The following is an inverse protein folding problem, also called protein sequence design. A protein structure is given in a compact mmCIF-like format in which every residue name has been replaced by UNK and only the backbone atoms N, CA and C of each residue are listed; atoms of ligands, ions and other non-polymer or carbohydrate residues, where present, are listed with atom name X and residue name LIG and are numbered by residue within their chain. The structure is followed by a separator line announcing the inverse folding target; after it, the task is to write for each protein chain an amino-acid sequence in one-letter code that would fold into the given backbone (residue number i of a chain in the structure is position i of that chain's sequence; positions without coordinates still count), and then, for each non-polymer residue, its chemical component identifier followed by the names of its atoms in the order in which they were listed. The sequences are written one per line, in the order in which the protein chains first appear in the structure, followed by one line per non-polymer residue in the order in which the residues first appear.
data_IF_291264655663
#
_entry.id   IF_291264655663
#
_cell.length_a   1.000
_cell.length_b   1.000
_cell.length_c   1.000
_cell.angle_alpha   90.00
_cell.angle_beta   90.00
_cell.angle_gamma   90.00
#
_symmetry.space_group_name_H-M   'P 1'
#
loop_
_entity.id
_entity.type
_entity.pdbx_description
1 polymer ?
#
# COMPACT_ATOMS: atom_id res chain seq x y z
N UNK A 1 0.12 -4.00 30.42
CA UNK A 1 0.80 -3.60 28.72
C UNK A 1 2.09 -2.13 28.96
N UNK A 2 3.52 -3.18 29.38
CA UNK A 2 4.67 -2.23 29.11
C UNK A 2 4.36 -1.17 27.34
N UNK A 3 4.92 -0.41 27.34
CA UNK A 3 4.69 1.34 26.58
C UNK A 3 5.76 -0.22 25.63
N UNK A 4 5.23 -0.12 23.91
CA UNK A 4 6.02 -0.21 22.98
C UNK A 4 7.10 0.93 23.20
N UNK A 5 7.91 0.95 23.95
CA UNK A 5 9.11 1.84 23.77
C UNK A 5 9.92 1.51 22.78
N UNK A 6 9.69 2.51 21.44
CA UNK A 6 10.75 3.00 20.51
C UNK A 6 12.10 2.48 20.85
N UNK A 7 12.68 1.34 20.30
CA UNK A 7 14.27 1.58 20.57
C UNK A 7 15.07 2.34 20.12
N UNK A 8 15.78 3.15 20.85
CA UNK A 8 16.45 4.34 20.21
C UNK A 8 17.67 4.15 19.63
N UNK A 9 17.70 3.80 18.58
CA UNK A 9 18.95 3.92 17.58
C UNK A 9 19.55 4.53 18.02
N UNK A 10 20.88 4.83 17.85
CA UNK A 10 22.30 5.63 17.90
C UNK A 10 22.41 6.06 16.67
N UNK A 11 21.78 7.36 16.42
CA UNK A 11 21.74 8.27 15.36
C UNK A 11 22.43 9.56 15.46
N UNK A 12 22.49 9.80 14.62
CA UNK A 12 23.33 11.41 14.17
C UNK A 12 22.09 12.34 13.70
N UNK A 13 20.93 11.97 12.94
CA UNK A 13 19.78 12.42 12.93
C UNK A 13 18.82 11.97 14.42
N UNK A 14 18.55 13.24 14.86
CA UNK A 14 17.98 12.72 16.15
C UNK A 14 16.42 13.46 15.99
N UNK A 15 16.19 14.42 14.86
CA UNK A 15 15.36 14.70 14.60
C UNK A 15 14.15 13.85 14.33
N UNK A 16 14.56 13.48 13.26
CA UNK A 16 13.22 12.22 13.06
C UNK A 16 13.33 10.96 13.34
N UNK A 17 14.14 10.58 14.31
CA UNK A 17 14.30 9.32 15.10
C UNK A 17 13.07 8.49 15.00
N UNK A 18 12.61 9.29 15.67
CA UNK A 18 10.98 8.36 15.88
C UNK A 18 10.39 7.98 14.89
N UNK A 19 10.56 8.36 13.66
CA UNK A 19 9.84 7.86 12.36
C UNK A 19 10.53 7.47 11.21
N UNK A 20 11.50 8.08 11.18
CA UNK A 20 12.21 7.39 10.05
C UNK A 20 12.93 5.83 9.84
N UNK A 21 13.53 5.87 8.51
CA UNK A 21 14.03 4.41 8.63
C UNK A 21 15.48 4.32 8.76
N UNK A 22 15.90 3.02 9.59
CA UNK A 22 17.49 2.87 10.10
C UNK A 22 18.15 3.55 9.09
N UNK A 23 19.16 3.78 9.27
CA UNK A 23 20.56 4.35 8.83
C UNK A 23 21.63 3.09 8.42
N UNK A 24 22.49 3.07 7.67
CA UNK A 24 23.41 1.94 7.62
C UNK A 24 24.46 1.36 8.40
N UNK A 25 24.81 2.61 9.56
CA UNK A 25 25.24 2.45 10.82
C UNK A 25 24.45 1.77 11.85
N UNK A 26 23.51 1.42 11.72
CA UNK A 26 21.99 0.87 12.54
C UNK A 26 21.95 -0.38 12.07
N UNK A 27 22.77 -0.89 11.23
CA UNK A 27 22.01 -2.06 10.27
C UNK A 27 22.12 -3.55 11.10
N UNK A 28 23.86 -3.39 11.78
CA UNK A 28 24.26 -4.26 13.15
C UNK A 28 24.00 -4.60 14.08
N UNK A 29 22.93 -3.10 14.53
CA UNK A 29 22.67 -3.29 15.90
C UNK A 29 20.88 -3.95 15.66
N UNK A 30 20.57 -3.81 14.49
CA UNK A 30 18.79 -3.89 14.51
C UNK A 30 18.73 -5.40 14.11
N UNK A 31 19.75 -5.90 13.38
CA UNK A 31 19.97 -7.35 12.71
C UNK A 31 20.37 -8.20 14.36
N UNK A 32 20.76 -7.95 15.23
CA UNK A 32 21.44 -8.89 15.94
C UNK A 32 19.88 -9.11 16.91
N UNK A 33 19.41 -7.50 17.14
CA UNK A 33 18.31 -7.68 17.86
C UNK A 33 16.63 -8.41 17.13
N UNK A 34 16.84 -8.22 15.97
CA UNK A 34 16.23 -9.45 15.22
C UNK A 34 16.48 -10.98 15.71
N UNK A 35 17.51 -11.52 15.29
CA UNK A 35 18.18 -12.28 15.51
C UNK A 35 18.16 -13.30 16.93
N UNK A 36 17.95 -12.08 17.80
CA UNK A 36 17.45 -12.61 19.48
C UNK A 36 16.32 -12.88 19.92
N UNK A 37 15.21 -12.24 19.29
CA UNK A 37 13.69 -11.84 19.58
C UNK A 37 13.04 -13.34 18.21
N UNK A 38 12.43 -14.05 19.64
CA UNK A 38 11.46 -15.03 19.60
C UNK A 38 10.72 -15.30 18.80
N UNK A 39 10.17 -14.14 18.72
CA UNK A 39 8.86 -14.12 17.72
C UNK A 39 9.17 -13.59 16.12
N UNK A 40 10.49 -12.92 16.10
CA UNK A 40 11.08 -12.86 15.11
C UNK A 40 11.18 -14.07 14.41
N UNK A 41 12.07 -15.00 14.63
CA UNK A 41 12.47 -16.43 14.07
C UNK A 41 11.10 -16.87 14.30
N UNK A 42 10.40 -17.43 15.53
CA UNK A 42 8.87 -17.86 14.71
C UNK A 42 8.54 -17.65 13.60
N UNK A 43 8.12 -16.44 12.98
CA UNK A 43 7.40 -15.84 11.79
C UNK A 43 8.25 -16.56 10.56
N UNK A 44 9.58 -15.80 10.51
CA UNK A 44 10.65 -16.45 9.28
C UNK A 44 11.03 -17.09 8.90
N UNK A 45 11.38 -18.11 10.19
CA UNK A 45 12.03 -19.32 10.07
C UNK A 45 11.44 -20.24 8.76
N UNK A 46 9.37 -20.55 8.55
CA UNK A 46 8.98 -21.28 8.19
C UNK A 46 9.17 -20.62 6.71
N UNK A 47 9.66 -19.69 6.61
CA UNK A 47 9.32 -18.80 5.32
C UNK A 47 11.01 -18.97 4.56
N UNK A 48 12.01 -18.86 5.33
CA UNK A 48 13.03 -18.76 4.83
C UNK A 48 13.22 -20.11 4.35
N UNK A 49 12.61 -21.35 4.72
CA UNK A 49 13.21 -22.86 4.29
C UNK A 49 13.98 -23.02 2.64
N UNK A 50 14.68 -23.44 2.35
CA UNK A 50 15.18 -24.50 2.94
C UNK A 50 16.79 -24.41 3.74
N UNK A 51 16.76 -22.98 3.82
CA UNK A 51 17.60 -22.93 4.46
C UNK A 51 17.38 -22.72 6.02
N UNK A 52 18.77 -22.66 6.84
CA UNK A 52 18.12 -23.16 8.84
C UNK A 52 18.34 -21.62 9.02
N UNK A 53 17.92 -21.57 10.14
CA UNK A 53 17.65 -20.37 10.96
C UNK A 53 19.52 -20.35 11.57
N UNK A 54 20.35 -20.85 11.44
CA UNK A 54 21.96 -20.86 11.48
C UNK A 54 22.50 -20.33 10.47
N UNK A 55 22.56 -20.52 9.33
CA UNK A 55 22.84 -20.04 8.14
C UNK A 55 22.37 -18.54 7.62
N UNK A 56 21.47 -18.85 7.99
CA UNK A 56 20.68 -17.45 7.70
C UNK A 56 20.80 -16.53 9.26
N UNK A 57 21.08 -16.47 10.21
CA UNK A 57 21.49 -15.51 10.81
C UNK A 57 22.99 -15.15 10.41
N UNK A 58 24.33 -16.02 10.13
CA UNK A 58 25.12 -15.86 9.65
C UNK A 58 25.44 -14.87 8.40
N UNK A 59 24.31 -15.05 7.48
CA UNK A 59 24.39 -14.75 6.68
C UNK A 59 23.78 -12.74 6.98
N UNK A 60 22.52 -12.70 7.47
CA UNK A 60 22.20 -11.43 8.02
C UNK A 60 23.01 -10.90 8.71
N UNK A 61 24.02 -11.31 9.90
CA UNK A 61 25.32 -10.56 10.27
C UNK A 61 26.24 -10.40 9.41
N UNK A 62 26.42 -10.64 8.11
CA UNK A 62 27.19 -10.33 7.12
C UNK A 62 26.90 -8.82 6.40
N UNK A 63 25.53 -8.83 6.72
CA UNK A 63 25.15 -7.59 5.68
C UNK A 63 25.73 -5.97 6.71
N UNK A 64 26.14 -5.02 5.64
CA UNK A 64 26.25 -3.60 6.42
C UNK A 64 25.66 -2.50 6.21
N UNK A 65 24.81 -2.72 5.02
CA UNK A 65 23.86 -1.51 4.86
C UNK A 65 22.26 -2.71 4.55
N UNK A 66 21.68 -1.19 4.56
CA UNK A 66 20.17 -1.42 4.28
C UNK A 66 19.97 -1.80 2.76
N UNK A 67 20.81 -1.98 1.58
CA UNK A 67 20.85 -2.45 0.32
C UNK A 67 21.17 -4.28 0.90
N UNK A 68 22.18 -4.13 1.72
CA UNK A 68 22.57 -6.04 1.71
C UNK A 68 21.20 -6.54 2.22
N UNK A 69 20.22 -6.10 3.25
CA UNK A 69 19.39 -6.95 3.75
C UNK A 69 18.13 -6.85 2.58
N UNK A 70 17.97 -5.75 2.02
CA UNK A 70 16.50 -5.51 1.00
C UNK A 70 16.79 -6.69 -0.41
N UNK A 71 18.34 -6.70 -0.55
CA UNK A 71 18.77 -7.13 -1.72
C UNK A 71 19.11 -8.45 -1.44
N UNK A 72 19.77 -9.71 -0.33
CA UNK A 72 19.76 -10.52 -0.45
C UNK A 72 17.97 -11.35 0.64
N UNK A 73 17.92 -10.52 1.10
CA UNK A 73 16.42 -11.47 2.32
C UNK A 73 14.84 -10.90 1.52
N UNK A 74 14.99 -8.91 1.34
CA UNK A 74 13.22 -8.92 1.16
C UNK A 74 13.12 -9.36 -0.20
N UNK A 75 14.06 -8.71 -1.54
CA UNK A 75 14.10 -9.42 -2.76
C UNK A 75 13.86 -10.82 -2.55
N UNK A 76 13.78 -11.96 -2.45
CA UNK A 76 14.25 -13.11 -2.35
C UNK A 76 12.62 -13.72 -2.08
N UNK A 77 12.36 -13.07 -0.58
CA UNK A 77 10.98 -13.22 -0.35
C UNK A 77 9.99 -12.99 -0.77
N UNK A 78 10.02 -12.04 -1.63
CA UNK A 78 8.94 -11.37 -2.86
C UNK A 78 8.87 -12.13 -3.86
N UNK A 79 10.12 -12.72 -4.20
CA UNK A 79 9.61 -13.26 -5.60
C UNK A 79 9.46 -14.79 -4.97
N UNK A 80 9.85 -15.00 -3.92
CA UNK A 80 9.18 -16.71 -3.62
C UNK A 80 7.41 -16.19 -3.85
N UNK A 81 6.92 -15.27 -2.86
CA UNK A 81 5.52 -14.75 -3.16
C UNK A 81 4.76 -14.61 -3.95
N UNK A 82 5.58 -14.00 -5.56
CA UNK A 82 5.44 -13.30 -6.73
C UNK A 82 5.21 -15.60 -7.28
N UNK A 83 6.44 -16.06 -7.37
CA UNK A 83 6.15 -17.18 -8.07
C UNK A 83 4.99 -17.93 -7.49
N UNK A 84 4.60 -17.85 -6.28
CA UNK A 84 3.64 -18.71 -6.38
C UNK A 84 2.06 -18.02 -6.07
N UNK A 85 1.80 -16.37 -6.24
CA UNK A 85 0.97 -16.23 -5.98
C UNK A 85 0.23 -14.83 -7.21
N UNK A 86 1.21 -15.25 -8.08
CA UNK A 86 1.07 -13.51 -9.13
C UNK A 86 1.47 -14.86 -10.50
N UNK A 87 0.36 -14.30 -11.09
CA UNK A 87 1.14 -15.15 -13.08
C UNK A 87 1.78 -14.21 -13.36
N UNK A 88 1.64 -12.77 -13.69
CA UNK A 88 2.31 -11.54 -14.37
C UNK A 88 2.08 -10.18 -13.17
N UNK A 89 3.74 -9.70 -12.58
CA UNK A 89 3.57 -8.80 -12.84
C UNK A 89 4.33 -7.78 -13.75
N UNK A 90 3.84 -5.75 -14.13
CA UNK A 90 3.92 -5.37 -14.80
C UNK A 90 3.92 -4.34 -14.15
N UNK A 91 5.32 -3.20 -14.39
CA UNK A 91 5.40 -1.49 -14.56
C UNK A 91 5.17 -1.17 -15.52
N UNK A 92 4.06 -0.51 -16.27
CA UNK A 92 4.01 0.23 -17.24
C UNK A 92 4.22 2.01 -17.13
N UNK A 93 4.56 2.13 -17.91
CA UNK A 93 5.05 3.89 -18.06
C UNK A 93 6.24 4.40 -17.09
N UNK A 94 7.13 3.85 -16.97
CA UNK A 94 8.08 3.80 -16.57
C UNK A 94 9.28 4.80 -16.87
N UNK A 95 9.02 5.39 -18.17
CA UNK A 95 9.36 6.42 -18.90
C UNK A 95 8.86 7.63 -19.11
N UNK A 96 7.58 7.54 -18.56
CA UNK A 96 6.55 8.84 -18.47
C UNK A 96 7.75 9.76 -17.43
N UNK A 97 8.57 9.17 -16.25
CA UNK A 97 8.70 9.99 -15.08
C UNK A 97 10.41 9.73 -15.04
N UNK A 98 11.00 10.30 -14.58
CA UNK A 98 12.35 10.77 -14.40
C UNK A 98 12.91 9.53 -13.10
N UNK A 99 13.12 8.24 -13.57
CA UNK A 99 12.97 7.59 -11.91
C UNK A 99 14.77 7.70 -11.23
N UNK A 100 15.70 8.57 -12.25
CA UNK A 100 16.56 8.63 -11.78
C UNK A 100 16.34 10.14 -10.28
N UNK A 101 15.64 10.91 -10.69
CA UNK A 101 14.80 11.86 -9.73
C UNK A 101 14.01 11.53 -8.58
N UNK A 102 13.56 12.61 -7.85
CA UNK A 102 13.11 12.03 -6.19
C UNK A 102 12.02 12.30 -6.60
N UNK A 103 10.69 11.04 -6.42
CA UNK A 103 8.88 11.75 -6.53
C UNK A 103 8.39 10.74 -5.15
N UNK A 104 7.40 11.96 -4.82
CA UNK A 104 6.05 11.36 -4.12
C UNK A 104 5.05 9.89 -5.05
N UNK A 105 5.18 9.29 -5.14
CA UNK A 105 4.26 8.11 -5.76
C UNK A 105 3.19 7.89 -4.40
N UNK A 106 1.79 8.42 -5.20
CA UNK A 106 0.68 8.41 -4.11
C UNK A 106 -0.45 7.58 -4.79
N UNK A 107 -0.72 6.21 -4.34
CA UNK A 107 -1.97 5.26 -4.85
C UNK A 107 -2.88 4.71 -4.34
N UNK A 108 -3.59 4.25 -5.17
CA UNK A 108 -5.14 3.66 -4.23
C UNK A 108 -3.90 2.15 -4.13
N UNK A 109 -4.81 1.29 -2.93
CA UNK A 109 -4.47 0.31 -2.50
C UNK A 109 -4.50 -0.97 -2.19
N UNK A 110 -4.26 -2.05 -2.73
CA UNK A 110 -4.96 -3.28 -3.07
C UNK A 110 -4.36 -4.74 -1.30
N UNK A 111 -2.45 -4.45 -1.73
CA UNK A 111 -3.00 -4.96 -0.42
C UNK A 111 -1.65 -4.47 0.31
N UNK A 112 -2.12 -4.58 1.88
CA UNK A 112 -1.48 -4.00 3.05
C UNK A 112 0.09 -4.03 2.71
N UNK A 113 0.91 -4.63 2.72
CA UNK A 113 2.15 -5.11 2.55
C UNK A 113 3.06 -5.31 1.43
N UNK A 114 1.82 -6.06 0.04
CA UNK A 114 2.97 -6.03 -1.32
C UNK A 114 2.21 -5.33 -2.27
N UNK A 115 1.89 -4.37 -1.84
CA UNK A 115 1.74 -2.98 -2.77
C UNK A 115 3.52 -2.35 -2.84
N UNK A 116 3.73 -2.28 -1.60
CA UNK A 116 5.18 -1.51 -1.80
C UNK A 116 6.32 -2.32 -2.24
N UNK A 117 6.04 -4.09 -1.70
CA UNK A 117 7.27 -4.77 -2.12
C UNK A 117 7.01 -4.73 -2.97
N UNK A 118 5.88 -5.35 -4.41
CA UNK A 118 5.89 -5.46 -5.71
C UNK A 118 6.56 -4.24 -6.51
N UNK A 119 5.94 -2.93 -6.02
CA UNK A 119 7.04 -1.54 -6.61
C UNK A 119 8.09 -1.91 -6.35
N UNK A 120 8.71 -2.28 -5.14
CA UNK A 120 10.07 -1.66 -5.45
C UNK A 120 11.09 -3.04 -5.95
N UNK A 121 10.17 -4.19 -5.84
CA UNK A 121 11.22 -5.15 -6.91
C UNK A 121 10.82 -4.42 -8.31
N UNK A 122 9.93 -4.31 -8.73
CA UNK A 122 9.80 -3.60 -10.34
C UNK A 122 10.70 -2.66 -10.65
N UNK A 123 11.59 -1.82 -9.54
CA UNK A 123 12.04 -0.46 -9.52
C UNK A 123 13.60 -1.49 -9.29
N UNK A 124 13.54 -2.22 -8.80
CA UNK A 124 15.16 -2.94 -8.33
C UNK A 124 15.67 -3.68 -9.66
N UNK A 125 14.69 -4.17 -10.23
CA UNK A 125 14.68 -4.86 -11.95
C UNK A 125 14.75 -4.09 -13.01
N UNK A 126 14.64 -3.34 -13.11
CA UNK A 126 14.51 -1.76 -13.87
C UNK A 126 16.40 -1.31 -13.61
N UNK A 127 16.93 -1.47 -12.11
CA UNK A 127 18.23 -1.09 -11.91
C UNK A 127 17.82 0.47 -11.04
N UNK A 128 16.72 1.04 -10.64
CA UNK A 128 16.17 2.38 -9.77
C UNK A 128 16.42 1.82 -8.67
N UNK A 129 16.22 2.73 -7.31
CA UNK A 129 16.48 2.69 -5.88
C UNK A 129 15.12 2.00 -5.37
N UNK A 130 14.62 1.81 -4.33
CA UNK A 130 13.73 1.35 -3.59
C UNK A 130 13.09 2.61 -3.22
N UNK A 131 12.12 2.72 -2.73
CA UNK A 131 11.55 3.90 -2.21
C UNK A 131 11.67 3.90 -0.88
N UNK A 132 10.86 5.10 0.12
CA UNK A 132 10.36 5.17 1.26
C UNK A 132 9.33 4.78 1.36
N UNK A 133 8.97 4.11 2.16
CA UNK A 133 7.76 3.04 2.77
C UNK A 133 6.32 3.94 3.63
N UNK A 134 5.35 5.38 3.47
CA UNK A 134 4.84 4.80 4.80
C UNK A 134 3.87 4.05 5.60
N UNK A 135 4.49 4.09 6.83
CA UNK A 135 3.85 2.76 7.13
C UNK A 135 3.22 3.36 8.35
N UNK A 136 1.60 2.65 8.67
CA UNK A 136 0.84 3.52 9.88
C UNK A 136 1.29 2.82 11.22
N UNK A 137 1.77 3.16 12.17
CA UNK A 137 1.83 2.87 13.87
C UNK A 137 0.99 1.54 14.43
N UNK A 138 -0.27 1.62 13.54
CA UNK A 138 -1.06 0.46 14.29
C UNK A 138 -0.46 -0.80 13.86
N UNK A 139 -0.05 -0.71 12.92
CA UNK A 139 0.33 -2.51 12.51
C UNK A 139 1.30 -2.67 13.06
N UNK A 140 2.25 -1.85 13.97
CA UNK A 140 3.58 -2.02 14.99
C UNK A 140 3.28 -2.64 16.05
N UNK A 141 2.81 -3.78 16.24
CA UNK A 141 2.44 -4.38 17.52
C UNK A 141 3.51 -4.99 18.07
N UNK A 142 4.25 -5.39 17.97
CA UNK A 142 5.61 -6.13 18.23
C UNK A 142 6.89 -5.03 18.07
N UNK A 143 7.89 -4.86 18.84
CA UNK A 143 8.96 -4.30 18.67
C UNK A 143 10.04 -4.43 17.70
N UNK A 144 9.96 -6.02 17.32
CA UNK A 144 10.55 -6.68 15.78
C UNK A 144 10.01 -6.29 14.80
N UNK A 145 8.66 -5.89 14.61
CA UNK A 145 7.83 -5.12 13.62
C UNK A 145 8.42 -3.95 13.04
N UNK A 146 8.37 -3.26 14.29
CA UNK A 146 9.11 -1.74 13.96
C UNK A 146 9.98 -1.77 13.79
N UNK A 147 11.59 -2.77 14.07
CA UNK A 147 12.56 -2.32 13.58
C UNK A 147 12.66 -3.48 11.82
N UNK A 148 11.83 -3.99 11.61
CA UNK A 148 12.16 -5.12 10.86
C UNK A 148 11.81 -3.97 9.38
N UNK A 149 10.39 -3.23 9.62
CA UNK A 149 10.15 -2.16 8.69
C UNK A 149 10.73 -1.18 8.58
N UNK A 150 11.87 -0.58 9.56
CA UNK A 150 12.30 0.42 9.75
C UNK A 150 13.48 -0.16 9.10
N UNK A 151 14.21 -1.38 8.90
CA UNK A 151 15.12 -1.87 8.31
C UNK A 151 14.79 -1.81 6.28
N UNK A 152 13.45 -1.88 6.48
CA UNK A 152 13.45 -2.06 4.97
C UNK A 152 13.15 -0.88 4.51
N UNK A 153 12.82 0.48 4.77
CA UNK A 153 13.19 1.73 4.45
C UNK A 153 11.55 2.15 4.98
N UNK A 154 11.28 1.36 5.80
CA UNK A 154 9.42 2.46 6.11
C UNK A 154 9.85 3.25 6.78
N UNK A 155 9.16 4.30 6.76
CA UNK A 155 8.51 5.31 8.04
C UNK A 155 7.56 5.35 8.21
N UNK A 156 7.53 6.19 9.83
CA UNK A 156 6.04 5.44 10.39
C UNK A 156 4.99 7.12 10.80
N UNK A 157 3.69 6.51 10.46
CA UNK A 157 3.24 7.51 10.24
C UNK A 157 2.37 7.42 11.48
N UNK A 158 2.13 7.99 12.69
CA UNK A 158 1.57 8.18 13.96
C UNK A 158 -0.22 8.40 13.80
N UNK A 159 -0.36 7.59 14.24
CA UNK A 159 -2.12 7.26 14.18
C UNK A 159 -2.95 7.07 15.48
N UNK A 160 -2.51 6.10 16.29
CA UNK A 160 -3.25 6.03 17.56
C UNK A 160 -2.65 7.01 18.74
N UNK A 161 -2.38 9.00 18.89
CA UNK A 161 -2.37 9.78 19.10
C UNK A 161 -3.14 10.70 19.93
N UNK A 162 -2.97 10.90 20.89
CA UNK A 162 -4.02 12.19 21.40
C UNK A 162 -4.24 13.23 20.41
N UNK A 163 -5.82 13.68 20.71
CA UNK A 163 -6.17 14.77 19.61
C UNK A 163 -5.06 16.12 19.48
N UNK A 164 -4.88 16.44 20.37
CA UNK A 164 -3.74 17.46 20.70
C UNK A 164 -2.69 17.31 20.19
N UNK A 165 -2.04 16.43 19.84
CA UNK A 165 -0.77 15.88 18.90
C UNK A 165 -0.41 15.77 17.82
N UNK A 166 -1.79 15.53 17.31
CA UNK A 166 -1.92 14.99 15.90
C UNK A 166 -1.73 16.30 14.97
N UNK A 167 -1.43 17.46 15.11
CA UNK A 167 -1.12 18.50 14.18
C UNK A 167 0.47 18.59 14.44
N UNK A 168 1.12 18.26 15.36
CA UNK A 168 2.49 18.40 15.45
C UNK A 168 3.05 17.35 14.92
N UNK A 169 2.31 16.03 14.87
CA UNK A 169 2.81 14.88 14.40
C UNK A 169 3.07 14.94 13.03
N UNK A 170 1.60 15.52 12.51
CA UNK A 170 0.86 15.39 10.97
C UNK A 170 2.30 17.10 10.34
N UNK A 171 2.60 17.39 11.18
CA UNK A 171 3.82 18.46 10.60
C UNK A 171 5.31 18.06 10.80
N UNK A 172 5.81 17.24 11.86
CA UNK A 172 6.44 16.60 11.86
C UNK A 172 6.85 15.94 10.29
N UNK A 173 5.66 15.06 10.17
CA UNK A 173 5.81 13.91 9.15
C UNK A 173 5.96 14.71 7.44
N UNK A 174 5.02 15.95 7.47
CA UNK A 174 5.06 16.98 6.47
C UNK A 174 6.82 17.54 6.04
N UNK A 175 7.35 17.65 7.23
CA UNK A 175 9.20 18.36 7.33
C UNK A 175 9.40 16.83 6.55
N UNK A 176 9.38 15.81 7.72
CA UNK A 176 10.36 14.56 6.86
C UNK A 176 10.13 13.84 5.26
N UNK A 177 9.11 14.40 4.92
CA UNK A 177 8.70 13.76 3.21
C UNK A 177 9.36 15.37 2.87
N UNK A 178 9.25 16.16 2.76
CA UNK A 178 9.66 17.64 1.91
C UNK A 178 11.32 17.04 2.14
N UNK A 179 11.98 16.67 3.15
CA UNK A 179 13.34 16.27 3.81
C UNK A 179 14.06 15.66 2.42
N UNK A 180 12.84 14.52 3.08
CA UNK A 180 13.34 12.77 1.91
C UNK A 180 13.40 13.23 0.97
N UNK A 181 12.65 14.31 -0.37
CA UNK A 181 12.55 14.10 -1.64
C UNK A 181 13.65 15.26 -1.98
N UNK A 182 13.23 16.89 -1.08
CA UNK A 182 14.55 17.54 -1.65
C UNK A 182 15.87 17.20 -1.04
N UNK A 183 16.38 16.88 -0.14
CA UNK A 183 17.34 17.08 0.26
C UNK A 183 18.00 15.42 0.14
N UNK A 184 17.17 14.25 0.59
CA UNK A 184 17.64 12.89 0.53
C UNK A 184 17.94 12.10 -1.03
N UNK A 185 17.11 13.17 -1.51
CA UNK A 185 17.26 12.44 -3.13
C UNK A 185 16.38 10.96 -3.20
N UNK A 186 15.72 10.66 -2.39
CA UNK A 186 14.96 9.40 -1.98
C UNK A 186 13.42 9.56 -2.29
N UNK A 187 13.34 8.68 -3.35
CA UNK A 187 11.13 8.78 -3.34
C UNK A 187 10.77 7.97 -2.38
N UNK A 188 9.52 8.68 -2.04
CA UNK A 188 8.42 8.06 -1.22
C UNK A 188 7.40 7.68 -1.87
N UNK A 189 6.75 5.81 -1.15
CA UNK A 189 5.59 5.80 -1.60
C UNK A 189 4.47 5.92 -0.48
N UNK A 190 3.70 6.28 -0.97
CA UNK A 190 2.31 6.63 0.30
C UNK A 190 1.01 6.23 -0.40
N UNK A 191 0.00 5.63 0.16
CA UNK A 191 -1.48 5.00 -0.37
C UNK A 191 -1.97 6.61 0.31
N UNK A 192 -3.13 6.69 -0.85
CA UNK A 192 -4.49 8.23 -1.01
C UNK A 192 -4.67 8.33 0.04
N UNK A 193 -4.73 7.47 0.83
CA UNK A 193 -6.01 7.15 1.94
C UNK A 193 -5.71 6.31 3.20
N UNK A 194 -5.68 6.72 4.52
CA UNK A 194 -5.87 5.63 5.50
C UNK A 194 -6.63 4.40 5.35
N UNK A 195 -6.26 3.18 4.80
CA UNK A 195 -6.80 1.60 4.61
C UNK A 195 -6.19 1.39 3.31
N UNK A 196 -7.10 -0.22 2.95
CA UNK A 196 -7.52 -0.52 1.92
C UNK A 196 -9.12 -0.20 1.64
N UNK A 197 -9.40 0.77 0.71
CA UNK A 197 -10.91 0.40 0.43
C UNK A 197 -11.82 -0.91 0.49
N UNK A 198 -13.02 -0.93 1.19
CA UNK A 198 -13.35 -2.34 0.90
C UNK A 198 -14.48 -3.00 -0.13
N UNK A 199 -14.46 -1.33 -0.73
CA UNK A 199 -15.49 -1.94 -2.27
C UNK A 199 -14.49 -1.75 -3.51
N UNK A 200 -13.38 -1.37 -2.96
CA UNK A 200 -12.19 -1.12 -3.71
C UNK A 200 -12.72 0.57 -4.57
N UNK A 201 -13.76 1.44 -4.00
CA UNK A 201 -13.73 2.60 -4.47
C UNK A 201 -12.67 3.55 -3.40
N UNK A 202 -11.57 3.66 -3.90
CA UNK A 202 -10.48 4.28 -3.32
C UNK A 202 -10.50 5.94 -3.41
N UNK A 203 -10.74 6.71 -3.10
CA UNK A 203 -11.13 8.33 -3.44
C UNK A 203 -9.67 8.57 -2.08
N UNK A 204 -8.90 9.88 -2.37
CA UNK A 204 -7.87 10.53 -1.98
C UNK A 204 -8.61 11.48 -0.63
N UNK A 205 -7.77 10.93 0.18
CA UNK A 205 -7.90 11.77 1.55
C UNK A 205 -7.84 13.42 1.20
N UNK A 206 -8.33 14.38 1.62
CA UNK A 206 -7.60 15.92 1.30
C UNK A 206 -7.20 16.09 2.63
N UNK A 207 -7.04 15.40 3.93
CA UNK A 207 -6.51 15.72 4.95
C UNK A 207 -5.01 15.01 5.23
N UNK A 208 -4.70 14.38 4.42
CA UNK A 208 -3.13 13.78 3.67
C UNK A 208 -2.72 15.00 2.70
N UNK A 209 -3.50 15.16 2.33
CA UNK A 209 -2.67 16.28 1.20
C UNK A 209 -2.69 17.65 2.33
N UNK A 210 -3.28 18.01 3.11
CA UNK A 210 -3.87 19.13 4.15
C UNK A 210 -2.15 18.85 4.71
N UNK A 211 -1.75 17.56 5.28
CA UNK A 211 -0.67 16.99 5.93
C UNK A 211 0.65 17.67 4.94
N UNK A 212 0.37 17.06 3.71
CA UNK A 212 1.91 17.51 3.27
C UNK A 212 2.15 18.63 2.84
N UNK A 213 1.06 20.10 2.72
CA UNK A 213 1.01 21.21 3.40
C UNK A 213 1.50 22.00 4.44
N UNK A 214 1.61 21.09 5.33
CA UNK A 214 1.93 22.23 6.56
C UNK A 214 3.55 22.29 6.82
N UNK A 215 4.63 22.40 6.41
CA UNK A 215 5.75 22.36 6.37
C UNK A 215 5.70 24.15 5.82
N UNK A 216 5.16 24.39 4.83
CA UNK A 216 4.46 26.13 4.21
C UNK A 216 3.18 26.49 3.81
N UNK A 217 2.90 26.23 5.16
CA UNK A 217 0.88 26.51 5.29
C UNK A 217 0.57 27.81 4.27
N UNK A 218 1.43 28.98 4.30
CA UNK A 218 1.30 30.07 3.37
C UNK A 218 1.39 29.86 1.93
N UNK A 219 2.40 28.23 1.50
CA UNK A 219 2.21 28.69 0.11
C UNK A 219 1.95 27.09 -0.56
N UNK A 220 0.79 26.47 -0.31
CA UNK A 220 0.07 25.26 -0.39
C UNK A 220 0.68 24.47 -1.45
N UNK A 221 0.72 25.27 -2.78
CA UNK A 221 0.55 24.64 -3.86
C UNK A 221 1.84 24.57 -4.20
N UNK A 222 3.48 25.62 -4.01
CA UNK A 222 4.43 25.45 -3.94
C UNK A 222 4.89 24.11 -2.74
N UNK A 223 4.72 23.94 -1.84
CA UNK A 223 4.47 22.84 -1.06
C UNK A 223 4.21 21.19 -1.99
N UNK A 224 2.72 21.41 -2.36
CA UNK A 224 2.85 20.16 -2.91
C UNK A 224 3.61 19.92 -4.11
N UNK A 225 3.89 20.79 -5.04
CA UNK A 225 5.05 20.59 -6.22
C UNK A 225 6.10 20.55 -5.64
N UNK A 226 6.93 20.94 -4.47
CA UNK A 226 8.05 20.36 -4.15
C UNK A 226 7.92 18.98 -3.94
N UNK A 227 6.99 18.45 -3.59
CA UNK A 227 6.89 16.68 -3.26
C UNK A 227 7.47 16.05 -4.15
N UNK A 228 7.00 16.43 -5.46
CA UNK A 228 6.95 15.98 -7.38
C UNK A 228 6.34 14.63 -7.37
N UNK A 229 4.78 15.40 -7.06
CA UNK A 229 3.62 14.02 -7.05
C UNK A 229 3.29 13.31 -8.11
N UNK A 230 3.78 12.18 -7.87
CA UNK A 230 3.01 11.09 -9.01
C UNK A 230 2.21 10.28 -8.72
N UNK A 231 0.92 10.21 -9.00
CA UNK A 231 -0.08 9.09 -9.06
C UNK A 231 0.51 7.95 -9.53
N UNK A 232 -0.07 6.72 -9.12
CA UNK A 232 0.29 5.54 -9.64
C UNK A 232 -0.93 4.82 -8.80
N UNK A 233 -1.30 3.64 -10.72
CA UNK A 233 -2.34 3.31 -10.66
C UNK A 233 -1.85 1.90 -9.64
N UNK A 234 -2.51 0.81 -9.09
CA UNK A 234 -2.40 -0.65 -8.77
C UNK A 234 -3.45 -1.10 -9.22
N UNK A 235 -3.24 -2.28 -9.96
CA UNK A 235 -4.45 -3.00 -10.61
C UNK A 235 -3.86 -4.66 -10.02
N UNK A 236 -4.89 -5.75 -9.41
CA UNK A 236 -4.70 -6.62 -8.89
C UNK A 236 -5.70 -7.03 -9.52
N UNK A 237 -6.13 -8.28 -10.68
CA UNK A 237 -6.36 -9.42 -11.11
C UNK A 237 -7.65 -9.91 -10.29
N UNK A 238 -7.49 -10.26 -9.28
CA UNK A 238 -8.09 -11.15 -7.96
C UNK A 238 -7.31 -10.22 -6.41
N UNK A 239 -8.46 -10.37 -6.00
CA UNK A 239 -8.17 -9.25 -4.21
C UNK A 239 -8.02 -10.85 -3.37
N UNK A 240 -6.83 -11.11 -3.16
CA UNK A 240 -6.68 -12.21 -1.70
C UNK A 240 -7.74 -12.31 -0.52
N UNK A 241 -8.20 -10.79 -0.16
CA UNK A 241 -8.82 -10.35 0.97
C UNK A 241 -10.61 -10.61 0.92
N UNK A 242 -10.76 -10.48 -0.55
CA UNK A 242 -12.05 -10.18 -0.79
C UNK A 242 -13.51 -10.59 0.10
N UNK A 243 -13.17 -11.76 0.08
CA UNK A 243 -14.23 -12.82 1.19
C UNK A 243 -13.92 -12.08 2.65
N UNK A 244 -12.67 -11.26 3.02
CA UNK A 244 -12.51 -10.94 4.19
C UNK A 244 -13.03 -9.79 4.53
N UNK A 245 -13.36 -8.82 3.24
CA UNK A 245 -14.39 -7.70 3.04
C UNK A 245 -15.70 -8.25 2.84
N UNK A 246 -16.35 -8.61 2.38
CA UNK A 246 -17.31 -9.02 2.28
C UNK A 246 -17.80 -9.38 3.57
N UNK A 247 -17.54 -10.20 4.54
CA UNK A 247 -17.03 -10.91 5.35
C UNK A 247 -17.73 -9.47 6.49
N UNK A 248 -16.58 -8.56 6.21
CA UNK A 248 -16.59 -7.31 7.70
C UNK A 248 -18.29 -6.71 6.85
N UNK A 249 -18.54 -6.70 5.76
CA UNK A 249 -19.37 -5.61 5.24
C UNK A 249 -21.15 -6.57 5.88
N UNK A 250 -20.71 -7.66 5.99
CA UNK A 250 -22.16 -8.30 6.79
C UNK A 250 -21.88 -7.78 8.23
N UNK A 251 -20.78 -8.30 8.72
CA UNK A 251 -20.66 -8.03 10.50
C UNK A 251 -20.93 -6.99 10.64
N UNK A 252 -20.65 -5.44 9.70
CA UNK A 252 -21.27 -3.96 10.01
C UNK A 252 -22.57 -4.28 9.69
N UNK A 253 -23.48 -4.57 8.86
CA UNK A 253 -24.76 -4.63 8.86
C UNK A 253 -25.30 -5.02 10.00
N UNK A 254 -25.08 -6.29 10.30
CA UNK A 254 -26.05 -7.27 11.41
C UNK A 254 -25.36 -7.05 12.80
N UNK A 255 -24.18 -6.31 12.96
CA UNK A 255 -23.76 -5.47 14.28
C UNK A 255 -23.57 -4.24 14.11
N UNK A 256 -24.04 -3.16 14.56
CA UNK A 256 -24.12 -1.86 14.57
C UNK A 256 -22.20 -1.54 14.91
N UNK A 257 -21.69 -2.21 16.54
CA UNK A 257 -20.82 -1.76 16.89
C UNK A 257 -19.57 -2.40 16.91
N UNK A 258 -19.57 -3.34 15.77
CA UNK A 258 -18.59 -4.34 15.63
C UNK A 258 -17.29 -3.60 15.01
N UNK A 259 -16.05 -3.86 15.56
CA UNK A 259 -14.98 -3.46 15.38
C UNK A 259 -13.77 -4.79 15.27
N UNK A 260 -12.87 -4.29 14.13
CA UNK A 260 -12.19 -5.47 13.93
C UNK A 260 -11.20 -5.58 14.89
N UNK A 261 -10.76 -6.62 15.28
CA UNK A 261 -9.73 -7.36 16.55
C UNK A 261 -8.41 -7.09 15.81
N UNK A 262 -7.02 -6.47 16.34
CA UNK A 262 -5.59 -6.65 16.03
C UNK A 262 -5.49 -8.35 15.13
N UNK A 263 -5.94 -9.34 15.84
CA UNK A 263 -5.87 -10.59 14.93
C UNK A 263 -6.46 -10.77 13.81
N UNK A 264 -8.10 -9.67 13.29
CA UNK A 264 -8.07 -9.83 11.90
C UNK A 264 -7.05 -8.90 11.44
N UNK A 265 -6.40 -8.12 11.54
CA UNK A 265 -5.95 -7.34 11.24
C UNK A 265 -4.30 -8.26 10.54
N UNK A 266 -4.30 -9.35 11.67
CA UNK A 266 -2.82 -10.14 10.88
C UNK A 266 -3.46 -10.83 10.12
N UNK A 267 -4.74 -11.61 10.21
CA UNK A 267 -5.36 -12.32 9.05
C UNK A 267 -5.06 -11.69 7.57
N UNK A 268 -5.81 -10.55 7.76
CA UNK A 268 -5.66 -9.64 6.79
C UNK A 268 -4.69 -9.21 5.72
N UNK A 269 -3.72 -9.15 6.89
CA UNK A 269 -2.07 -9.13 6.22
C UNK A 269 -1.34 -10.45 5.98
N UNK A 270 -1.66 -11.88 6.18
CA UNK A 270 -0.93 -12.74 5.96
C UNK A 270 -2.39 -13.48 4.79
N UNK A 271 -3.38 -12.97 4.85
CA UNK A 271 -4.08 -13.73 3.39
C UNK A 271 -3.91 -12.89 2.74
N UNK A 272 -3.43 -11.75 2.17
CA UNK A 272 -2.81 -10.47 1.29
C UNK A 272 -1.59 -11.29 0.57
N UNK A 273 -0.37 -11.21 1.91
CA UNK A 273 1.12 -12.24 1.38
C UNK A 273 0.54 -13.79 0.58
N UNK A 274 -0.24 -14.23 1.42
CA UNK A 274 -0.41 -15.87 0.83
C UNK A 274 -1.25 -15.77 -0.07
N UNK A 275 -2.31 -15.54 -0.55
CA UNK A 275 -3.74 -15.61 -1.71
C UNK A 275 -2.86 -14.82 -2.77
N UNK A 276 -3.58 -15.50 -3.52
CA UNK A 276 -3.21 -15.47 -5.64
C UNK A 276 -4.07 -14.51 -5.70
N UNK A 277 -3.32 -13.68 -6.71
CA UNK A 277 -3.46 -12.82 -7.04
C UNK A 277 -3.85 -12.03 -8.87
N UNK A 278 -3.76 -12.98 -9.69
CA UNK A 278 -3.61 -13.21 -11.01
C UNK A 278 -2.97 -12.47 -11.56
N UNK A 279 -3.05 -11.73 -12.58
CA UNK A 279 -2.23 -10.42 -13.12
C UNK A 279 -2.18 -9.15 -12.13
N UNK A 280 -1.07 -8.72 -11.91
CA UNK A 280 -1.04 -7.42 -11.33
C UNK A 280 -0.11 -6.55 -12.55
N UNK A 281 -0.90 -5.05 -11.91
CA UNK A 281 0.00 -4.16 -12.87
C UNK A 281 0.13 -2.75 -12.15
N UNK A 282 1.07 -2.57 -12.09
CA UNK A 282 1.29 -0.93 -11.24
C UNK A 282 1.97 -0.03 -13.05
N UNK A 283 1.36 0.89 -12.87
CA UNK A 283 1.29 1.98 -13.71
C UNK A 283 1.46 3.29 -13.77
N UNK A 284 2.77 3.82 -13.98
CA UNK A 284 2.77 5.27 -13.33
C UNK A 284 2.19 6.28 -14.42
N UNK A 285 1.30 7.63 -13.32
CA UNK A 285 1.02 8.40 -14.10
C UNK A 285 2.17 9.55 -14.03
N UNK A 286 1.42 10.73 -14.98
CA UNK A 286 2.63 12.05 -14.93
C UNK A 286 2.57 12.44 -14.01
N UNK A 287 3.63 13.14 -13.67
CA UNK A 287 4.01 14.36 -12.31
C UNK A 287 2.52 15.39 -12.87
N UNK A 288 2.50 15.62 -11.42
CA UNK A 288 0.97 16.32 -11.29
C UNK A 288 1.01 18.12 -10.96
N UNK A 289 2.60 18.28 -11.32
CA UNK A 289 2.85 19.81 -11.46
C UNK A 289 2.46 20.59 -12.50
N UNK A 290 2.60 20.17 -13.67
CA UNK A 290 1.62 21.02 -14.48
C UNK A 290 0.20 20.76 -14.84
N UNK A 291 -0.56 20.12 -14.10
CA UNK A 291 -1.66 20.37 -13.75
C UNK A 291 -2.30 21.15 -12.44
N UNK A 292 -1.56 20.97 -11.47
CA UNK A 292 -1.20 21.67 -10.49
C UNK A 292 -1.34 23.60 -10.90
N UNK A 293 -0.56 23.49 -11.56
CA UNK A 293 0.25 24.86 -12.00
C UNK A 293 -1.69 25.07 -12.74
N UNK A 294 -2.11 24.73 -13.34
CA UNK A 294 -3.03 25.20 -14.10
C UNK A 294 -4.37 25.38 -12.94
N UNK A 295 -4.75 24.45 -12.32
CA UNK A 295 -6.19 24.73 -11.13
C UNK A 295 -5.49 25.46 -10.50
N UNK A 296 -4.20 26.22 -9.86
CA UNK A 296 -3.98 26.99 -8.50
C UNK A 296 -4.22 28.47 -9.25
N UNK A 297 -4.16 28.58 -10.43
CA UNK A 297 -4.48 29.97 -10.92
C UNK A 297 -5.79 30.70 -10.72
N UNK A 298 -6.98 29.72 -10.25
CA UNK A 298 -8.38 29.85 -10.41
C UNK A 298 -8.56 29.32 -8.91
N UNK A 299 -8.18 28.87 -7.95
CA UNK A 299 -9.29 28.19 -6.83
C UNK A 299 -8.51 28.88 -5.85
N UNK A 300 -9.27 29.11 -4.71
CA UNK A 300 -8.64 29.47 -3.21
C UNK A 300 -8.61 28.12 -2.23
N UNK A 301 -7.26 28.20 -1.37
CA UNK A 301 -7.04 27.52 -0.46
C UNK A 301 -7.65 25.72 0.04
N UNK A 302 -9.10 25.52 0.88
CA UNK A 302 -9.21 24.62 1.03
C UNK A 302 -10.00 23.41 -0.39
N UNK A 303 -10.41 24.35 -1.47
CA UNK A 303 -11.28 24.33 -2.78
C UNK A 303 -10.02 23.38 -3.63
N UNK A 304 -8.94 24.04 -3.54
CA UNK A 304 -7.63 23.47 -4.26
C UNK A 304 -7.05 22.29 -3.43
N UNK A 305 -7.49 21.71 -2.21
CA UNK A 305 -6.65 20.57 -1.82
C UNK A 305 -7.75 19.38 -2.41
N UNK A 306 -8.90 19.51 -2.77
CA UNK A 306 -9.93 18.88 -2.84
C UNK A 306 -9.69 18.83 -4.49
N UNK A 307 -9.81 19.86 -5.12
CA UNK A 307 -9.35 20.07 -6.67
C UNK A 307 -8.27 18.94 -6.66
N UNK A 308 -6.66 18.93 -6.19
CA UNK A 308 -5.91 18.08 -6.57
C UNK A 308 -6.19 16.87 -5.93
N UNK A 309 -6.99 16.32 -4.82
CA UNK A 309 -7.61 15.12 -4.80
C UNK A 309 -8.27 14.63 -5.81
N UNK A 310 -9.09 15.24 -6.37
CA UNK A 310 -9.94 14.96 -7.43
C UNK A 310 -8.70 14.19 -8.76
N UNK A 311 -7.83 15.24 -8.76
CA UNK A 311 -7.01 15.05 -9.98
C UNK A 311 -6.14 13.59 -9.66
N UNK A 312 -5.92 13.50 -8.53
CA UNK A 312 -5.02 12.17 -7.71
C UNK A 312 -6.00 11.30 -8.44
N UNK A 313 -7.39 11.02 -8.24
CA UNK A 313 -8.18 10.07 -8.52
C UNK A 313 -8.49 10.06 -9.52
N UNK A 314 -8.97 11.06 -10.58
CA UNK A 314 -8.32 10.72 -11.82
C UNK A 314 -7.70 10.15 -12.69
N UNK A 315 -6.28 10.49 -12.52
CA UNK A 315 -5.08 10.33 -12.85
C UNK A 315 -5.33 8.35 -12.33
N UNK A 316 -5.90 8.19 -11.37
CA UNK A 316 -5.08 6.47 -10.97
C UNK A 316 -6.53 5.80 -11.73
N UNK A 317 -7.72 6.45 -11.64
CA UNK A 317 -8.84 5.67 -12.66
C UNK A 317 -8.49 5.65 -13.41
N UNK A 318 -7.98 6.32 -14.56
CA UNK A 318 -7.62 6.76 -15.83
C UNK A 318 -7.27 5.28 -16.02
N UNK A 319 -6.03 5.45 -15.21
CA UNK A 319 -4.88 4.67 -15.52
C UNK A 319 -5.07 2.81 -14.88
N UNK A 320 -6.39 2.24 -14.52
CA UNK A 320 -6.51 0.94 -14.25
C UNK A 320 -6.02 0.52 -15.46
N UNK A 321 -5.44 -0.78 -15.26
CA UNK A 321 -5.56 -2.14 -15.51
C UNK A 321 -6.93 -2.99 -15.71
N UNK A 322 -7.73 -2.99 -16.86
CA UNK A 322 -9.09 -3.60 -16.89
C UNK A 322 -9.39 -5.39 -17.37
N UNK A 323 -9.03 -5.92 -16.66
CA UNK A 323 -9.37 -7.57 -16.58
C UNK A 323 -10.99 -7.87 -16.93
N UNK A 324 -10.75 -8.78 -17.60
CA UNK A 324 -12.16 -9.21 -17.95
C UNK A 324 -13.30 -9.77 -17.39
N UNK A 325 -12.55 -10.14 -15.86
CA UNK A 325 -13.53 -10.22 -14.41
C UNK A 325 -14.13 -8.89 -13.69
N UNK A 326 -13.30 -7.80 -14.47
CA UNK A 326 -14.09 -6.29 -14.15
C UNK A 326 -14.87 -6.09 -15.15
N UNK A 327 -15.11 -6.16 -16.27
CA UNK A 327 -16.36 -6.30 -17.12
C UNK A 327 -17.60 -7.39 -16.67
N UNK A 328 -17.00 -8.85 -16.38
CA UNK A 328 -18.12 -9.68 -15.90
C UNK A 328 -18.60 -9.07 -14.51
N UNK A 329 -18.00 -8.58 -14.01
CA UNK A 329 -18.63 -8.25 -12.46
C UNK A 329 -19.23 -7.15 -13.20
N UNK A 330 -19.43 -5.96 -13.59
CA UNK A 330 -19.87 -5.05 -13.59
C UNK A 330 -21.55 -5.65 -14.57
N UNK A 331 -21.55 -6.13 -15.49
CA UNK A 331 -22.66 -6.70 -16.56
C UNK A 331 -22.99 -7.46 -15.06
N UNK A 332 -23.03 -8.57 -14.45
CA UNK A 332 -23.42 -9.45 -13.40
C UNK A 332 -24.43 -8.38 -12.79
N UNK A 333 -23.35 -7.07 -12.15
CA UNK A 333 -24.21 -6.47 -11.13
C UNK A 333 -24.94 -5.64 -11.47
N UNK A 334 -25.58 -5.30 -12.54
CA UNK A 334 -26.34 -4.28 -13.37
C UNK A 334 -27.42 -5.13 -14.19
N UNK A 335 -27.44 -6.52 -14.06
CA UNK A 335 -28.07 -7.35 -15.27
C UNK A 335 -27.96 -6.72 -16.70
N UNK A 336 -27.18 -6.59 -16.83
CA UNK A 336 -26.52 -6.24 -18.27
C UNK A 336 -26.02 -6.81 -19.38
N UNK A 337 -25.48 -6.61 -20.61
CA UNK A 337 -24.82 -7.71 -21.84
C UNK A 337 -23.63 -6.41 -22.26
N UNK A 338 -23.72 -5.28 -21.63
CA UNK A 338 -23.00 -4.02 -22.35
C UNK A 338 -21.82 -4.76 -22.13
N UNK A 339 -21.05 -5.56 -21.67
CA UNK A 339 -19.26 -5.83 -22.38
C UNK A 339 -19.12 -6.90 -22.40
N UNK A 340 -19.80 -8.02 -22.86
CA UNK A 340 -20.51 -9.33 -23.02
C UNK A 340 -19.43 -9.45 -24.24
N UNK A 341 -18.83 -8.73 -25.41
CA UNK A 341 -17.75 -8.48 -25.70
C UNK A 341 -16.45 -8.59 -25.92
N UNK A 342 -16.02 -8.54 -24.28
CA UNK A 342 -14.75 -8.22 -23.55
C UNK A 342 -14.53 -9.61 -22.98
N UNK A 343 -15.55 -10.52 -22.75
CA UNK A 343 -14.92 -11.94 -22.17
C UNK A 343 -16.01 -12.50 -22.89
N UNK A 344 -15.47 -13.90 -22.27
CA UNK A 344 -15.87 -15.60 -23.05
C UNK A 344 -16.80 -16.04 -21.79
N UNK A 345 -17.57 -17.34 -22.50
CA UNK A 345 -18.18 -17.74 -21.52
C UNK A 345 -17.83 -18.51 -19.77
N UNK A 346 -16.54 -19.11 -20.45
CA UNK A 346 -15.76 -19.85 -19.85
C UNK A 346 -15.03 -19.01 -18.64
N UNK A 347 -15.00 -17.56 -18.78
CA UNK A 347 -14.14 -16.45 -18.48
C UNK A 347 -15.22 -15.81 -16.81
N UNK A 348 -16.37 -16.00 -17.65
CA UNK A 348 -17.89 -16.01 -17.12
C UNK A 348 -17.77 -16.49 -15.92
N UNK A 349 -17.44 -18.28 -16.20
CA UNK A 349 -17.94 -19.08 -15.60
C UNK A 349 -17.19 -19.84 -14.33
N UNK A 350 -15.98 -19.07 -14.64
CA UNK A 350 -14.45 -19.42 -13.90
C UNK A 350 -15.02 -18.23 -12.52
N UNK A 351 -15.12 -16.62 -13.03
CA UNK A 351 -15.05 -16.08 -12.05
C UNK A 351 -16.11 -16.10 -11.35
N UNK A 352 -17.16 -16.71 -12.22
CA UNK A 352 -18.43 -17.01 -10.39
C UNK A 352 -18.47 -18.22 -9.81
N UNK A 353 -17.35 -18.81 -10.19
CA UNK A 353 -17.08 -20.19 -9.73
C UNK A 353 -16.10 -19.47 -8.56
N UNK A 354 -15.83 -18.83 -9.07
CA UNK A 354 -14.41 -18.10 -8.54
C UNK A 354 -15.03 -17.34 -6.69
N UNK A 355 -15.81 -16.74 -7.45
CA UNK A 355 -17.21 -15.73 -6.12
C UNK A 355 -17.29 -16.43 -5.37
N UNK A 356 -17.66 -18.13 -5.84
CA UNK A 356 -18.68 -19.13 -4.56
C UNK A 356 -17.52 -19.14 -3.63
N UNK A 357 -16.26 -19.83 -4.41
CA UNK A 357 -14.87 -20.34 -3.14
C UNK A 357 -14.80 -19.20 -2.43
N UNK A 358 -14.81 -17.94 -2.79
CA UNK A 358 -14.50 -16.90 -1.70
C UNK A 358 -15.56 -17.17 -0.77
N UNK A 359 -17.30 -16.88 -0.91
CA UNK A 359 -17.62 -16.89 -0.13
C UNK A 359 -17.90 -18.17 0.81
N UNK A 360 -17.33 -19.46 0.04
CA UNK A 360 -17.22 -20.77 1.44
C UNK A 360 -16.01 -20.33 2.04
N UNK A 361 -15.23 -19.58 2.03
CA UNK A 361 -14.35 -19.21 2.96
C UNK A 361 -14.40 -18.74 4.38
N UNK A 362 -16.00 -17.69 3.57
CA UNK A 362 -16.61 -17.11 5.14
C UNK A 362 -17.21 -17.80 6.22
N UNK A 363 -16.98 -18.16 7.21
CA UNK A 363 -17.48 -18.90 8.51
C UNK A 363 -18.44 -17.99 9.46
N UNK A 364 -19.07 -16.96 9.31
CA UNK A 364 -20.02 -16.80 10.34
C UNK A 364 -21.31 -17.34 10.54
N UNK A 365 -21.78 -16.66 11.85
CA UNK A 365 -23.29 -16.80 11.90
C UNK A 365 -24.55 -16.19 11.27
N UNK A 366 -25.24 -16.53 11.01
CA UNK A 366 -26.42 -16.15 9.94
C UNK A 366 -25.92 -15.66 8.41
N UNK A 367 -25.19 -16.46 7.60
CA UNK A 367 -24.40 -16.28 6.48
C UNK A 367 -25.32 -16.11 5.94
N UNK A 368 -25.27 -15.18 4.89
CA UNK A 368 -26.36 -14.34 3.73
C UNK A 368 -25.51 -14.21 2.52
N UNK A 369 -25.58 -15.40 2.01
CA UNK A 369 -25.03 -15.77 0.61
C UNK A 369 -24.76 -14.87 -0.58
N UNK A 370 -26.28 -14.16 -0.96
CA UNK A 370 -26.54 -13.16 -1.51
C UNK A 370 -26.01 -11.95 -1.37
N UNK A 371 -26.31 -11.47 -0.15
CA UNK A 371 -25.28 -10.39 0.19
C UNK A 371 -23.58 -10.18 -0.12
N UNK A 372 -22.88 -11.34 0.39
CA UNK A 372 -21.64 -11.65 0.20
C UNK A 372 -21.41 -11.93 -1.39
N UNK A 373 -21.77 -12.36 -1.48
CA UNK A 373 -21.73 -12.30 -3.46
C UNK A 373 -21.50 -10.95 -3.95
N UNK A 374 -23.17 -10.32 -3.94
CA UNK A 374 -22.95 -9.14 -4.14
C UNK A 374 -21.93 -8.40 -3.33
N UNK A 375 -21.17 -8.16 -3.00
CA UNK A 375 -20.53 -7.57 -2.10
C UNK A 375 -19.03 -7.68 -2.65
N UNK A 376 -18.97 -8.98 -3.15
CA UNK A 376 -17.27 -9.28 -3.72
C UNK A 376 -17.68 -9.06 -5.00
N UNK A 377 -18.99 -9.33 -5.95
CA UNK A 377 -18.97 -8.72 -7.34
C UNK A 377 -18.70 -6.87 -7.53
N UNK A 378 -19.53 -6.40 -6.12
CA UNK A 378 -19.44 -4.97 -6.84
C UNK A 378 -18.11 -4.47 -6.12
N UNK A 379 -16.93 -5.10 -5.30
CA UNK A 379 -15.29 -4.70 -5.67
C UNK A 379 -14.97 -4.95 -7.08
N UNK A 380 -15.28 -5.33 -7.54
CA UNK A 380 -14.56 -5.75 -9.03
C UNK A 380 -15.38 -5.46 -9.98
N UNK A 381 -16.43 -5.06 -9.76
CA UNK A 381 -17.37 -3.94 -10.85
C UNK A 381 -17.21 -2.67 -10.76
N UNK A 382 -16.56 -2.01 -9.63
CA UNK A 382 -16.26 -0.50 -8.82
C UNK A 382 -14.87 -0.36 -9.53
N UNK A 383 -13.83 -1.11 -9.87
CA UNK A 383 -12.55 -0.85 -10.50
C UNK A 383 -13.19 -0.50 -12.02
N UNK A 384 -14.09 -0.89 -13.08
CA UNK A 384 -14.47 -0.58 -14.34
C UNK A 384 -15.83 0.78 -14.12
N UNK A 385 -16.11 0.57 -13.08
CA UNK A 385 -17.32 2.03 -13.09
C UNK A 385 -16.48 3.38 -12.29
N UNK A 386 -15.39 3.30 -11.43
CA UNK A 386 -14.46 4.09 -11.65
C UNK A 386 -13.07 4.59 -13.08
N UNK A 387 -13.26 3.59 -13.55
CA UNK A 387 -12.15 3.98 -14.94
C UNK A 387 -13.39 4.93 -15.80
N UNK A 388 -14.54 4.21 -16.03
CA UNK A 388 -15.75 4.63 -16.77
C UNK A 388 -15.89 6.49 -16.51
N UNK A 389 -16.16 6.45 -15.39
CA UNK A 389 -16.74 7.85 -15.15
C UNK A 389 -15.51 9.05 -14.64
N UNK A 390 -14.15 8.43 -15.34
CA UNK A 390 -12.94 9.63 -15.68
C UNK A 390 -12.82 9.64 -17.86
N UNK A 391 -13.71 9.02 -18.10
CA UNK A 391 -13.17 8.86 -19.61
C UNK A 391 -14.20 9.72 -20.30
N UNK A 392 -15.41 10.15 -19.71
CA UNK A 392 -16.39 10.99 -19.97
C UNK A 392 -16.49 12.66 -19.92
#
# INVERSE_FOLDING_TARGET
MKSNTQRVYASTDKEFDDIRPLHDSEVKEAIEFLLNDKMFRAAIEPVILPVTWDDFSKQMRGFNSIYDFQKNVIYNLILKFIKNNVDKLELLNPREIDLDESHTYISNHRDIILDAGLLNISLEEQGYSTTEIAIGDNLLIYPWITTLVRLNKSFIVKRDIPVRQILEASQHLSEYMHKTIAEKKQSIWIAQREGRAKDSNDRTQASMLKMLTLTDRKNPIESLKKLDIVPLSISYEYDPCDFLKAQEFQLKRDFEDYKKSKQDDLINMLTGIQGYKGNVCFRFCKPLNEKIDLVSASQNGSILLQVVSDLIDEEICKNFEIYSINYIAYDILNNSDRFSSKYNATEKNNFVEYVNQQVDKIEIDNKDVDFLETKIIEMYANILINHLSVQD
#
